data_IF_587359321896
#
_entry.id   IF_587359321896
#
_cell.length_a   1.000
_cell.length_b   1.000
_cell.length_c   1.000
_cell.angle_alpha   90.00
_cell.angle_beta   90.00
_cell.angle_gamma   90.00
#
_symmetry.space_group_name_H-M   'P 1'
#
loop_
_entity.id
_entity.type
_entity.pdbx_description
1 polymer ?
#
# COMPACT_ATOMS: atom_id res chain seq x y z
N UNK A 1 -45.66 29.60 -9.35
CA UNK A 1 -44.90 29.20 -8.33
C UNK A 1 -44.26 27.74 -8.35
N UNK A 2 -43.42 27.47 -9.16
CA UNK A 2 -43.36 26.36 -9.55
C UNK A 2 -42.40 25.19 -8.93
N UNK A 3 -43.40 24.06 -8.21
CA UNK A 3 -42.57 23.24 -7.66
C UNK A 3 -41.45 22.12 -8.50
N UNK A 4 -41.55 21.74 -9.53
CA UNK A 4 -40.91 21.30 -10.61
C UNK A 4 -39.21 21.08 -10.40
N UNK A 5 -38.60 21.95 -9.53
CA UNK A 5 -37.00 22.35 -9.94
C UNK A 5 -36.50 21.50 -8.53
N UNK A 6 -36.91 20.92 -7.48
CA UNK A 6 -35.67 20.27 -6.46
C UNK A 6 -35.65 18.92 -7.50
N UNK A 7 -34.69 18.50 -8.24
CA UNK A 7 -34.21 17.65 -8.77
C UNK A 7 -33.37 17.46 -7.58
N UNK A 8 -33.83 16.34 -6.46
CA UNK A 8 -32.91 15.67 -5.69
C UNK A 8 -31.19 14.92 -6.16
N UNK A 9 -30.49 15.93 -5.65
CA UNK A 9 -29.11 15.54 -6.52
C UNK A 9 -28.73 14.47 -5.57
N UNK A 10 -29.11 12.87 -6.10
CA UNK A 10 -29.20 12.06 -5.39
C UNK A 10 -27.44 12.03 -5.43
N UNK A 11 -26.72 12.37 -4.04
CA UNK A 11 -25.77 11.84 -4.31
C UNK A 11 -24.99 10.22 -4.42
N UNK A 12 -24.50 10.08 -5.57
CA UNK A 12 -23.78 8.67 -5.67
C UNK A 12 -23.38 7.93 -4.54
N UNK A 13 -24.23 6.83 -4.12
CA UNK A 13 -23.95 5.65 -3.20
C UNK A 13 -22.63 5.38 -3.26
N UNK A 14 -21.68 5.78 -2.01
CA UNK A 14 -20.77 4.95 -1.72
C UNK A 14 -20.09 3.69 -2.68
N UNK A 15 -20.80 3.19 -2.65
CA UNK A 15 -20.67 1.47 -3.54
C UNK A 15 -20.85 2.02 -5.50
N UNK A 16 -21.80 3.48 -6.22
CA UNK A 16 -21.03 3.74 -7.23
C UNK A 16 -20.11 4.10 -7.55
N UNK A 17 -18.74 4.96 -6.59
CA UNK A 17 -18.24 5.31 -6.42
C UNK A 17 -16.69 4.78 -6.88
N UNK A 18 -17.47 3.68 -5.70
CA UNK A 18 -16.11 2.30 -5.62
C UNK A 18 -16.18 1.67 -6.96
N UNK A 19 -17.20 1.45 -7.06
CA UNK A 19 -17.22 0.59 -8.28
C UNK A 19 -16.72 1.33 -9.91
N UNK A 20 -16.95 2.46 -9.93
CA UNK A 20 -16.08 3.68 -11.11
C UNK A 20 -15.14 3.82 -10.50
N UNK A 21 -14.11 3.52 -9.73
CA UNK A 21 -12.72 3.89 -9.32
C UNK A 21 -12.36 2.16 -9.69
N UNK A 22 -12.87 1.05 -9.31
CA UNK A 22 -12.43 -0.29 -9.67
C UNK A 22 -12.28 -0.43 -11.03
N UNK A 23 -13.53 0.19 -11.91
CA UNK A 23 -13.69 0.23 -13.51
C UNK A 23 -12.58 0.72 -13.86
N UNK A 24 -11.90 1.97 -13.59
CA UNK A 24 -11.13 3.49 -13.59
C UNK A 24 -10.15 2.28 -13.45
N UNK A 25 -9.34 1.45 -12.23
CA UNK A 25 -7.90 1.12 -12.44
C UNK A 25 -8.15 -0.17 -13.41
N UNK A 26 -9.10 -1.07 -14.02
CA UNK A 26 -9.12 -2.04 -14.28
C UNK A 26 -8.92 -2.11 -16.14
N UNK A 27 -9.89 -0.77 -16.15
CA UNK A 27 -10.35 -0.34 -18.03
C UNK A 27 -9.23 0.65 -18.53
N UNK A 28 -8.90 1.61 -17.56
CA UNK A 28 -8.29 2.65 -18.12
C UNK A 28 -6.95 2.44 -18.15
N UNK A 29 -5.71 2.89 -19.46
CA UNK A 29 -4.29 2.62 -19.42
C UNK A 29 -3.80 3.27 -18.10
N UNK A 30 -4.09 4.34 -17.47
CA UNK A 30 -3.35 4.98 -16.75
C UNK A 30 -4.02 4.66 -15.53
N UNK A 31 -5.24 3.81 -15.15
CA UNK A 31 -5.23 3.16 -14.13
C UNK A 31 -4.44 1.87 -13.83
N UNK A 32 -4.19 0.92 -15.08
CA UNK A 32 -3.57 -0.23 -14.94
C UNK A 32 -2.07 0.19 -14.55
N UNK A 33 -1.85 1.23 -14.82
CA UNK A 33 -0.34 1.97 -14.37
C UNK A 33 -0.31 2.16 -13.37
N UNK A 34 -1.06 2.96 -12.78
CA UNK A 34 -1.00 2.87 -10.70
C UNK A 34 -1.20 1.84 -10.29
N UNK A 35 -2.02 0.29 -11.08
CA UNK A 35 -2.17 -0.63 -10.26
C UNK A 35 -0.58 -1.02 -10.39
N UNK A 36 -0.26 -1.03 -11.49
CA UNK A 36 1.22 -1.74 -11.56
C UNK A 36 2.18 -1.15 -10.36
N UNK A 37 2.52 0.00 -10.10
CA UNK A 37 3.46 0.94 -9.34
C UNK A 37 2.99 0.72 -7.79
N UNK A 38 1.50 0.28 -7.60
CA UNK A 38 1.25 -0.17 -6.36
C UNK A 38 1.55 -1.38 -5.87
N UNK A 39 1.98 -2.55 -6.74
CA UNK A 39 2.26 -3.90 -6.53
C UNK A 39 3.66 -3.89 -6.57
N UNK A 40 4.33 -3.45 -7.07
CA UNK A 40 6.10 -2.54 -7.09
C UNK A 40 6.54 -2.41 -5.51
N UNK A 41 5.61 -1.03 -5.14
CA UNK A 41 5.88 -0.49 -4.07
C UNK A 41 5.34 -0.97 -2.94
N UNK A 42 3.96 -1.99 -3.04
CA UNK A 42 4.09 -2.88 -1.96
C UNK A 42 5.10 -4.22 -1.91
N UNK A 43 5.16 -4.52 -2.78
CA UNK A 43 6.18 -5.43 -2.65
C UNK A 43 7.40 -5.18 -2.21
N UNK A 44 7.82 -4.11 -2.79
CA UNK A 44 9.61 -3.85 -1.94
C UNK A 44 8.85 -3.29 -0.42
N UNK A 45 7.99 -2.81 0.06
CA UNK A 45 7.72 -2.49 1.59
C UNK A 45 7.56 -3.80 2.08
N UNK A 46 6.86 -4.69 1.36
CA UNK A 46 6.48 -6.90 2.06
C UNK A 46 7.97 -7.20 2.37
N UNK A 47 9.20 -6.33 1.17
CA UNK A 47 10.56 -7.45 1.27
C UNK A 47 11.15 -6.77 2.08
N UNK A 48 11.07 -5.18 2.26
CA UNK A 48 11.72 -5.03 3.34
C UNK A 48 11.81 -4.99 4.21
N UNK A 49 10.40 -5.12 5.22
CA UNK A 49 9.80 -5.97 6.16
C UNK A 49 10.22 -7.11 6.89
N UNK A 50 11.10 -7.32 5.70
CA UNK A 50 12.01 -8.62 6.82
C UNK A 50 12.91 -8.35 7.46
N UNK A 51 12.80 -9.35 8.36
CA UNK A 51 13.75 -8.93 9.97
C UNK A 51 14.77 -10.57 10.49
N UNK A 52 15.51 -9.97 11.05
CA UNK A 52 16.06 -10.84 11.97
C UNK A 52 15.76 -10.91 13.88
N UNK A 53 15.70 -12.05 14.36
CA UNK A 53 15.42 -11.64 15.84
C UNK A 53 16.91 -12.23 16.39
N UNK A 54 17.61 -11.72 16.97
CA UNK A 54 18.61 -12.48 17.85
C UNK A 54 18.11 -12.33 18.95
N UNK A 55 18.45 -13.35 20.65
CA UNK A 55 18.02 -13.32 21.88
C UNK A 55 19.19 -12.40 22.40
N UNK A 56 19.16 -11.98 23.39
CA UNK A 56 19.97 -11.16 24.29
C UNK A 56 19.59 -11.22 25.66
N UNK A 57 21.15 -11.21 26.42
CA UNK A 57 20.26 -11.17 27.74
C UNK A 57 19.49 -9.82 28.35
N UNK A 58 18.50 -9.83 29.44
CA UNK A 58 17.92 -8.60 29.83
C UNK A 58 18.56 -7.79 30.70
N UNK A 59 18.37 -6.71 31.45
CA UNK A 59 19.06 -6.57 32.35
C UNK A 59 18.92 -7.10 33.62
N UNK A 60 20.21 -7.02 34.77
CA UNK A 60 19.44 -7.79 36.11
C UNK A 60 18.83 -6.42 36.72
N UNK A 61 18.57 -6.88 38.06
CA UNK A 61 17.98 -6.12 38.93
C UNK A 61 16.84 -6.09 39.92
N UNK A 62 16.02 -5.61 40.28
CA UNK A 62 14.35 -4.86 40.68
C UNK A 62 13.86 -4.81 39.56
N UNK A 63 12.51 -5.22 39.68
CA UNK A 63 11.56 -5.07 38.03
C UNK A 63 10.59 -5.08 38.96
N UNK A 64 9.88 -3.84 38.37
CA UNK A 64 8.54 -3.14 38.68
C UNK A 64 7.72 -4.11 37.80
N UNK A 65 6.35 -5.09 38.18
CA UNK A 65 5.26 -5.49 37.44
C UNK A 65 4.16 -4.49 37.45
N UNK A 66 3.55 -5.21 36.03
CA UNK A 66 2.85 -4.70 35.62
C UNK A 66 1.69 -5.82 35.36
N UNK A 67 0.52 -5.94 35.44
CA UNK A 67 -0.23 -7.11 35.24
C UNK A 67 -1.09 -6.52 33.82
N UNK A 68 -1.37 -7.22 32.74
CA UNK A 68 -2.78 -6.49 31.91
C UNK A 68 -3.43 -7.99 30.90
N UNK A 69 -4.45 -8.69 31.37
CA UNK A 69 -4.49 -9.44 31.02
C UNK A 69 -4.15 -11.08 30.98
N UNK A 70 -3.42 -11.66 29.83
CA UNK A 70 -2.59 -12.45 29.89
C UNK A 70 -1.44 -12.37 29.97
N UNK A 71 -0.92 -11.37 29.92
CA UNK A 71 0.79 -10.53 29.97
C UNK A 71 1.09 -9.84 31.08
N UNK A 72 2.79 -10.36 31.54
CA UNK A 72 2.64 -9.44 32.78
C UNK A 72 4.25 -8.56 31.96
N UNK A 73 4.56 -7.16 32.24
CA UNK A 73 4.97 -5.90 32.04
C UNK A 73 6.36 -5.98 32.50
N UNK A 74 7.24 -6.05 32.79
CA UNK A 74 8.43 -5.62 33.40
C UNK A 74 9.30 -4.58 33.30
N UNK A 75 9.61 -3.75 34.44
CA UNK A 75 9.91 -2.74 34.51
C UNK A 75 11.49 -2.11 35.00
N UNK A 76 12.41 -1.77 34.78
CA UNK A 76 13.37 -1.80 35.32
C UNK A 76 13.39 0.05 35.95
N UNK A 77 14.31 0.63 37.13
CA UNK A 77 13.94 1.52 37.28
C UNK A 77 15.22 2.40 36.36
N UNK A 78 16.13 1.88 36.09
CA UNK A 78 17.23 2.71 35.23
C UNK A 78 16.70 2.91 34.31
N UNK A 79 16.02 2.04 33.18
CA UNK A 79 15.36 2.48 32.23
C UNK A 79 13.96 3.01 31.71
N UNK A 80 13.66 4.05 31.73
CA UNK A 80 12.43 4.54 31.84
C UNK A 80 12.02 4.24 30.91
N UNK A 81 10.48 4.08 30.33
CA UNK A 81 9.61 3.97 29.19
C UNK A 81 10.13 2.27 28.41
N UNK A 82 11.28 1.47 29.25
CA UNK A 82 11.10 0.55 28.68
C UNK A 82 10.10 -1.09 29.39
N UNK A 83 9.68 -1.64 28.80
CA UNK A 83 9.36 -2.48 29.25
C UNK A 83 9.80 -4.11 28.53
N UNK A 84 9.22 -4.97 29.49
CA UNK A 84 9.73 -6.80 29.38
C UNK A 84 8.72 -7.22 29.22
N UNK A 85 8.06 -7.63 28.21
CA UNK A 85 6.62 -8.28 28.09
C UNK A 85 6.95 -9.93 27.72
N UNK A 86 5.80 -10.60 29.32
CA UNK A 86 6.07 -12.00 29.18
C UNK A 86 4.34 -12.55 29.02
N UNK A 87 4.62 -12.83 27.29
CA UNK A 87 3.34 -13.68 27.40
C UNK A 87 2.82 -14.42 27.84
N UNK A 88 2.35 -15.26 28.79
CA UNK A 88 2.18 -16.00 29.86
C UNK A 88 1.82 -17.42 29.61
N UNK A 89 0.46 -17.51 28.64
CA UNK A 89 0.13 -18.31 27.21
C UNK A 89 1.38 -18.85 26.61
N UNK A 90 2.60 -18.11 26.22
CA UNK A 90 3.27 -18.91 25.20
C UNK A 90 4.90 -19.46 26.15
N UNK A 91 4.46 -19.43 27.29
CA UNK A 91 5.46 -20.48 27.95
C UNK A 91 5.19 -21.93 28.90
N UNK A 92 5.92 -22.83 28.56
CA UNK A 92 5.93 -24.12 29.62
C UNK A 92 6.75 -24.72 30.15
N UNK A 93 6.85 -24.77 31.28
CA UNK A 93 5.62 -24.69 32.40
C UNK A 93 5.00 -23.43 31.98
N UNK A 94 4.01 -22.83 32.56
CA UNK A 94 2.91 -21.46 32.62
C UNK A 94 3.50 -21.16 34.16
N UNK A 95 4.38 -19.57 33.86
CA UNK A 95 4.82 -19.28 34.89
C UNK A 95 3.69 -18.39 36.16
N UNK A 96 3.32 -19.17 36.94
CA UNK A 96 2.45 -18.75 38.16
C UNK A 96 3.55 -17.97 38.87
N UNK A 97 2.81 -16.49 38.68
CA UNK A 97 3.12 -16.03 39.74
C UNK A 97 2.19 -15.42 40.35
N UNK A 98 2.51 -15.39 41.67
CA UNK A 98 1.49 -14.84 42.56
C UNK A 98 1.82 -13.53 42.88
N UNK A 99 0.84 -12.40 42.43
CA UNK A 99 1.21 -10.91 43.27
C UNK A 99 1.83 -10.83 44.47
N UNK A 100 1.39 -11.87 45.33
CA UNK A 100 1.72 -11.51 46.74
C UNK A 100 3.48 -11.99 46.64
N UNK A 101 4.24 -12.88 45.93
CA UNK A 101 5.32 -13.09 45.81
C UNK A 101 6.16 -12.07 45.26
N UNK A 102 6.15 -10.89 44.92
CA UNK A 102 6.70 -9.85 44.05
C UNK A 102 7.09 -8.76 44.89
N UNK A 103 6.89 -8.70 46.33
CA UNK A 103 8.18 -7.63 47.19
C UNK A 103 9.33 -7.89 47.25
N UNK A 104 9.78 -9.99 46.53
CA UNK A 104 11.36 -10.08 46.89
C UNK A 104 11.55 -11.33 46.11
N UNK A 105 10.58 -11.60 44.54
CA UNK A 105 11.57 -12.50 43.87
C UNK A 105 13.00 -11.87 42.88
N UNK A 106 13.63 -12.41 43.32
CA UNK A 106 15.31 -11.84 42.36
C UNK A 106 14.68 -12.38 40.67
N UNK A 107 14.38 -11.59 39.99
CA UNK A 107 14.26 -12.41 38.57
C UNK A 107 16.09 -12.28 38.74
N UNK A 108 16.60 -13.74 38.59
CA UNK A 108 17.88 -14.16 37.95
C UNK A 108 18.21 -13.29 36.89
N UNK A 109 17.43 -13.74 35.59
CA UNK A 109 17.76 -13.77 34.21
C UNK A 109 16.48 -13.44 33.13
N UNK A 110 16.82 -12.39 32.60
CA UNK A 110 15.57 -12.34 31.12
C UNK A 110 16.96 -12.92 29.77
N UNK A 111 15.92 -13.83 28.94
CA UNK A 111 16.19 -13.67 28.08
C UNK A 111 15.23 -12.85 27.22
N UNK A 112 15.56 -11.96 25.87
CA UNK A 112 15.11 -10.95 25.55
C UNK A 112 15.09 -11.23 24.37
N UNK A 113 13.98 -11.05 22.86
CA UNK A 113 14.11 -10.97 21.98
C UNK A 113 14.71 -9.15 21.48
N UNK A 114 16.11 -9.22 20.88
CA UNK A 114 17.10 -8.00 20.45
C UNK A 114 15.40 -6.41 19.48
N UNK A 115 15.03 -6.95 19.76
CA UNK A 115 13.76 -5.98 19.08
C UNK A 115 12.54 -4.88 19.43
N UNK A 116 12.66 -4.23 20.07
CA UNK A 116 11.95 -3.17 20.47
C UNK A 116 10.67 -2.90 19.81
N UNK A 117 9.38 -3.29 20.51
CA UNK A 117 8.01 -3.28 19.54
C UNK A 117 7.65 -2.03 20.50
N UNK A 118 6.73 -0.68 19.77
CA UNK A 118 6.13 0.04 20.58
C UNK A 118 4.82 -0.24 20.93
N UNK A 119 4.68 -0.05 22.43
CA UNK A 119 3.02 -0.54 23.29
C UNK A 119 2.65 0.60 23.12
N UNK A 120 1.37 0.47 23.74
CA UNK A 120 0.21 1.29 24.59
C UNK A 120 -0.31 0.34 25.10
N UNK A 121 -0.72 0.65 26.97
CA UNK A 121 -1.04 -0.11 28.05
C UNK A 121 -1.83 1.13 28.53
N UNK A 122 -3.25 0.87 28.66
CA UNK A 122 -4.63 1.32 29.30
C UNK A 122 -4.33 0.68 30.84
N UNK A 123 -4.34 1.51 31.58
CA UNK A 123 -3.95 0.74 33.10
C UNK A 123 -5.81 1.05 33.85
N UNK A 124 -6.15 0.49 34.66
CA UNK A 124 -7.48 0.63 34.93
C UNK A 124 -8.05 2.14 35.77
N UNK A 125 -6.86 2.60 35.81
CA UNK A 125 -7.24 3.77 36.48
C UNK A 125 -7.21 5.18 35.65
N UNK A 126 -7.12 4.80 34.19
CA UNK A 126 -7.27 5.30 32.94
C UNK A 126 -6.08 6.49 32.67
N UNK A 127 -4.57 6.31 32.98
CA UNK A 127 -3.63 6.43 32.81
C UNK A 127 -3.03 5.46 31.62
N UNK A 128 -2.07 5.75 30.38
CA UNK A 128 -1.62 5.36 29.59
C UNK A 128 -0.47 5.55 29.79
N UNK A 129 -0.19 3.91 29.51
CA UNK A 129 1.77 3.75 29.13
C UNK A 129 1.55 3.77 27.96
N UNK A 130 2.88 4.52 27.85
CA UNK A 130 3.58 4.14 25.98
C UNK A 130 5.06 4.23 26.45
N UNK A 131 5.63 2.97 25.84
CA UNK A 131 7.08 3.11 25.10
C UNK A 131 7.52 1.87 24.49
N UNK A 132 8.76 1.48 24.57
CA UNK A 132 9.53 0.49 23.84
C UNK A 132 8.38 -0.68 24.62
N UNK A 133 8.28 -1.74 24.63
CA UNK A 133 8.72 -3.02 24.74
C UNK A 133 9.34 -4.45 24.35
N UNK A 134 10.51 -4.88 24.80
CA UNK A 134 11.14 -6.24 24.72
C UNK A 134 10.20 -7.26 24.70
N UNK A 135 10.23 -8.40 24.07
CA UNK A 135 9.35 -9.83 24.28
C UNK A 135 10.32 -10.54 25.04
N UNK A 136 9.88 -11.06 26.36
CA UNK A 136 10.66 -12.07 26.81
C UNK A 136 10.61 -13.32 26.34
N UNK A 137 11.63 -14.17 26.13
CA UNK A 137 11.32 -15.63 25.69
C UNK A 137 11.96 -17.02 26.62
N UNK A 138 12.86 -16.15 27.96
CA UNK A 138 12.71 -16.83 29.02
C UNK A 138 12.86 -16.19 30.12
N UNK A 139 12.67 -16.70 31.40
CA UNK A 139 12.61 -15.68 32.62
C UNK A 139 12.98 -16.43 33.55
N UNK A 140 14.31 -16.60 34.47
CA UNK A 140 14.61 -17.39 35.37
C UNK A 140 14.25 -16.40 37.13
N UNK A 141 13.34 -16.91 37.52
CA UNK A 141 12.60 -16.74 38.86
C UNK A 141 13.88 -17.00 40.38
N UNK A 142 14.41 -17.98 39.72
CA UNK A 142 15.22 -19.09 40.70
C UNK A 142 16.33 -19.65 40.19
N UNK A 143 17.16 -20.03 40.66
CA UNK A 143 18.45 -20.98 39.97
C UNK A 143 17.96 -22.28 39.46
N UNK A 144 17.07 -23.12 40.31
CA UNK A 144 16.20 -24.02 39.90
C UNK A 144 14.97 -23.74 38.98
N UNK A 145 14.44 -22.39 38.12
CA UNK A 145 12.95 -22.19 37.99
C UNK A 145 13.23 -21.70 36.88
N UNK A 146 13.17 -21.97 35.60
CA UNK A 146 13.44 -21.43 34.22
C UNK A 146 12.39 -22.03 33.70
N UNK A 147 11.38 -20.76 32.98
CA UNK A 147 10.21 -20.77 31.93
C UNK A 147 10.78 -20.50 30.53
N UNK A 148 10.65 -21.10 29.59
CA UNK A 148 11.26 -20.52 28.18
C UNK A 148 9.68 -20.49 27.03
N UNK A 149 9.61 -19.56 26.61
CA UNK A 149 8.60 -19.76 25.31
C UNK A 149 8.48 -20.60 24.54
N UNK A 150 7.54 -21.11 23.83
CA UNK A 150 7.41 -21.69 22.65
C UNK A 150 8.62 -21.28 21.39
N UNK A 151 8.86 -19.91 21.47
CA UNK A 151 9.40 -19.69 20.11
C UNK A 151 10.80 -19.69 20.66
N UNK A 152 11.45 -19.93 21.50
CA UNK A 152 12.59 -20.57 22.06
C UNK A 152 13.16 -21.44 21.88
N UNK A 153 12.00 -22.40 22.19
CA UNK A 153 12.27 -23.81 21.79
C UNK A 153 12.21 -24.62 20.38
N UNK A 154 11.53 -23.70 19.82
CA UNK A 154 11.98 -23.60 17.99
C UNK A 154 12.46 -23.22 17.44
N UNK A 155 13.46 -21.91 18.06
CA UNK A 155 14.59 -21.36 17.55
C UNK A 155 15.41 -20.64 18.38
N UNK A 156 16.04 -21.91 19.30
CA UNK A 156 16.93 -21.66 19.99
C UNK A 156 17.95 -20.46 19.54
N UNK A 157 18.72 -20.37 18.62
CA UNK A 157 19.39 -19.34 18.38
C UNK A 157 19.08 -18.19 17.27
N UNK A 158 17.79 -18.09 17.29
CA UNK A 158 16.95 -17.04 16.86
C UNK A 158 16.30 -17.35 15.46
N UNK A 159 15.62 -16.59 15.15
CA UNK A 159 14.71 -16.79 13.59
C UNK A 159 15.14 -15.65 12.81
N UNK A 160 14.91 -15.86 11.68
CA UNK A 160 14.57 -15.16 10.55
C UNK A 160 13.28 -14.95 9.52
N UNK A 161 12.77 -14.10 9.56
CA UNK A 161 11.05 -14.21 8.98
C UNK A 161 11.97 -13.32 7.03
N UNK A 162 11.80 -13.92 6.29
CA UNK A 162 12.39 -13.46 4.94
C UNK A 162 11.20 -13.32 4.18
N UNK A 163 10.86 -11.91 3.83
CA UNK A 163 8.98 -11.84 3.13
C UNK A 163 9.38 -11.71 1.74
N UNK A 164 10.75 -11.89 1.58
CA UNK A 164 11.00 -11.83 -0.09
C UNK A 164 10.61 -12.60 -1.04
N UNK A 165 10.47 -13.59 -0.40
CA UNK A 165 10.06 -14.09 -1.57
C UNK A 165 8.72 -13.67 -2.45
N UNK A 166 7.72 -13.46 -1.32
CA UNK A 166 6.63 -12.91 -1.61
C UNK A 166 6.55 -11.46 -2.37
N UNK A 167 7.14 -10.35 -1.60
CA UNK A 167 7.98 -9.38 -2.21
C UNK A 167 8.09 -8.89 -3.78
N UNK A 168 9.02 -10.34 -4.00
CA UNK A 168 9.76 -10.26 -5.10
C UNK A 168 8.71 -10.91 -6.19
N UNK A 169 7.44 -12.13 -5.99
CA UNK A 169 6.46 -12.18 -6.75
C UNK A 169 5.31 -10.74 -6.90
N UNK A 170 5.23 -10.16 -5.73
CA UNK A 170 4.37 -9.01 -5.77
C UNK A 170 5.19 -7.94 -6.95
N UNK A 171 6.36 -7.72 -6.90
CA UNK A 171 6.91 -6.53 -7.56
C UNK A 171 6.85 -7.23 -9.49
N UNK A 172 7.52 -8.34 -9.26
CA UNK A 172 7.45 -9.06 -10.66
C UNK A 172 6.05 -8.59 -11.45
N UNK A 173 4.84 -9.15 -10.55
CA UNK A 173 3.52 -8.45 -11.19
C UNK A 173 3.46 -7.04 -11.40
N UNK A 174 3.92 -6.67 -10.87
CA UNK A 174 3.47 -4.85 -10.83
C UNK A 174 4.25 -4.76 -12.00
N UNK A 175 5.36 -4.81 -11.85
CA UNK A 175 6.42 -4.65 -13.75
C UNK A 175 5.60 -5.09 -14.57
N UNK A 176 5.28 -6.50 -14.19
CA UNK A 176 4.77 -7.01 -15.34
C UNK A 176 3.27 -5.94 -16.16
N UNK A 177 2.49 -5.87 -14.81
CA UNK A 177 1.42 -4.88 -15.48
C UNK A 177 1.67 -4.09 -15.93
N UNK A 178 2.67 -3.15 -15.22
CA UNK A 178 2.72 -1.94 -16.28
C UNK A 178 3.65 -1.55 -17.21
N UNK A 179 4.72 -2.43 -17.39
CA UNK A 179 4.69 -2.50 -19.02
C UNK A 179 3.84 -2.87 -19.70
N UNK A 180 3.24 -3.99 -19.52
CA UNK A 180 2.04 -3.85 -20.49
C UNK A 180 1.00 -2.85 -20.35
N UNK A 181 0.73 -2.14 -19.77
CA UNK A 181 -0.03 -0.73 -19.36
C UNK A 181 0.59 -0.02 -20.48
N UNK A 182 2.38 0.28 -19.91
CA UNK A 182 2.85 1.27 -20.89
C UNK A 182 3.32 0.54 -22.20
N UNK A 183 3.06 -0.43 -23.13
CA UNK A 183 3.13 -0.68 -24.25
C UNK A 183 1.48 -0.41 -24.78
N UNK A 184 0.89 -0.47 -24.00
CA UNK A 184 -0.75 0.07 -24.42
C UNK A 184 -0.96 1.51 -24.50
N UNK A 185 0.10 2.31 -24.10
CA UNK A 185 -0.29 3.45 -24.46
C UNK A 185 1.04 4.19 -25.40
N UNK A 186 2.19 3.47 -25.67
CA UNK A 186 3.01 3.32 -26.70
C UNK A 186 2.58 2.88 -28.06
N UNK A 187 1.47 2.11 -28.17
CA UNK A 187 0.74 1.72 -29.11
C UNK A 187 -0.47 2.66 -29.63
N UNK A 188 -0.78 2.94 -28.45
CA UNK A 188 -1.95 4.63 -28.57
C UNK A 188 -1.49 5.45 -29.15
N UNK A 189 -0.15 5.87 -28.67
CA UNK A 189 0.62 7.34 -29.36
C UNK A 189 1.46 7.07 -30.72
N UNK A 190 1.48 6.05 -31.14
CA UNK A 190 1.88 5.52 -32.36
C UNK A 190 0.77 5.44 -33.23
N UNK A 191 -0.62 4.70 -33.02
CA UNK A 191 -1.27 4.91 -33.53
C UNK A 191 -2.34 5.81 -33.77
N UNK A 192 -2.38 7.69 -32.99
CA UNK A 192 -2.28 8.83 -33.40
C UNK A 192 -1.20 9.31 -33.89
N UNK A 193 -0.36 9.07 -34.24
CA UNK A 193 1.07 9.58 -34.54
C UNK A 193 0.57 9.46 -36.25
N UNK A 194 0.44 8.16 -36.32
CA UNK A 194 0.16 7.49 -37.93
C UNK A 194 -1.58 8.38 -38.37
N UNK A 195 -2.44 8.58 -37.87
CA UNK A 195 -3.89 9.17 -37.85
C UNK A 195 -3.14 10.46 -38.60
N UNK A 196 -2.61 11.12 -37.98
CA UNK A 196 -1.92 12.84 -37.80
C UNK A 196 -1.13 12.52 -39.44
N UNK A 197 -0.52 12.30 -39.55
CA UNK A 197 0.54 11.91 -40.74
C UNK A 197 -0.64 11.85 -41.61
N UNK A 198 -1.60 11.18 -42.10
CA UNK A 198 -2.19 11.11 -42.87
C UNK A 198 -3.51 11.80 -43.14
N UNK A 199 -3.87 12.73 -42.05
CA UNK A 199 -4.54 14.39 -42.41
C UNK A 199 -3.40 15.11 -42.79
N UNK A 200 -2.44 15.19 -42.57
CA UNK A 200 -1.17 15.93 -42.94
C UNK A 200 -0.63 15.95 -44.03
N UNK A 201 -1.03 14.85 -44.53
CA UNK A 201 -0.38 14.35 -46.21
C UNK A 201 -1.55 14.79 -47.49
N UNK A 202 -2.72 14.85 -46.99
CA UNK A 202 -3.51 15.64 -47.75
C UNK A 202 -3.49 16.92 -48.01
N UNK A 203 -1.58 17.70 -47.63
CA UNK A 203 -2.00 19.00 -48.31
C UNK A 203 -3.28 19.82 -48.76
N UNK A 204 -3.64 20.98 -48.31
CA UNK A 204 -4.91 21.97 -48.82
C UNK A 204 -4.53 21.77 -50.25
N UNK A 205 -3.54 22.47 -50.55
CA UNK A 205 -2.93 22.54 -51.85
C UNK A 205 -3.43 21.03 -52.90
N UNK A 206 -2.92 19.40 -52.43
CA UNK A 206 -3.23 18.51 -53.24
C UNK A 206 -4.59 18.50 -53.22
N UNK A 207 -5.63 18.59 -52.08
CA UNK A 207 -6.99 18.17 -52.14
C UNK A 207 -7.55 19.43 -53.05
N UNK A 208 -7.10 20.81 -53.31
CA UNK A 208 -7.55 21.99 -54.19
C UNK A 208 -7.19 21.36 -55.65
N UNK A 209 -5.73 21.01 -55.91
CA UNK A 209 -5.00 20.27 -57.02
C UNK A 209 -6.41 18.86 -57.42
N UNK A 210 -6.31 17.67 -57.17
CA UNK A 210 -7.46 17.07 -57.02
C UNK A 210 -8.41 17.50 -57.28
N UNK A 211 -8.94 18.14 -56.73
CA UNK A 211 -10.20 18.98 -57.20
C UNK A 211 -10.34 19.75 -58.48
N UNK A 212 -9.45 20.35 -58.72
CA UNK A 212 -9.27 21.17 -59.65
C UNK A 212 -9.38 20.25 -61.38
N UNK A 213 -8.10 18.79 -60.52
CA UNK A 213 -8.04 18.04 -62.03
C UNK A 213 -9.33 17.09 -62.00
N UNK A 214 -10.03 16.68 -61.21
CA UNK A 214 -11.44 16.70 -61.07
C UNK A 214 -12.39 17.23 -62.04
N UNK A 215 -12.22 18.51 -61.85
CA UNK A 215 -12.89 19.50 -62.80
C UNK A 215 -13.07 19.81 -63.90
N UNK A 216 -11.34 19.43 -64.07
CA UNK A 216 -11.20 19.51 -66.04
C UNK A 216 -11.02 18.51 -66.65
N UNK A 217 -11.32 17.26 -65.89
CA UNK A 217 -11.81 15.96 -66.10
C UNK A 217 -13.34 15.39 -66.90
N UNK A 218 -14.38 15.96 -65.96
CA UNK A 218 -15.52 15.97 -66.44
C UNK A 218 -16.39 16.88 -66.63
N UNK A 219 -17.03 17.03 -67.93
CA UNK A 219 -18.18 18.12 -68.37
C UNK A 219 -19.42 17.56 -67.32
N UNK A 220 -18.90 17.60 -66.08
CA UNK A 220 -19.54 17.93 -65.05
C UNK A 220 -19.94 19.36 -64.56
N UNK A 221 -21.07 20.14 -65.22
CA UNK A 221 -21.49 21.08 -64.94
C UNK A 221 -21.73 21.59 -63.17
N UNK A 222 -20.85 21.90 -62.33
CA UNK A 222 -21.29 21.96 -60.94
C UNK A 222 -21.62 23.50 -61.12
N UNK A 223 -23.17 23.54 -60.27
CA UNK A 223 -23.42 24.84 -60.39
C UNK A 223 -22.91 25.71 -59.83
N UNK A 224 -22.96 27.12 -60.02
CA UNK A 224 -21.88 28.23 -59.22
C UNK A 224 -22.36 28.75 -57.68
N UNK A 225 -23.78 28.22 -57.71
CA UNK A 225 -24.50 28.19 -56.34
C UNK A 225 -24.28 27.69 -55.31
N UNK A 226 -23.36 26.04 -56.03
CA UNK A 226 -22.96 25.41 -54.94
C UNK A 226 -21.75 25.26 -54.30
N UNK A 227 -20.73 26.15 -55.57
CA UNK A 227 -19.35 26.65 -55.05
C UNK A 227 -19.40 28.12 -53.86
N UNK A 228 -20.45 28.79 -54.21
CA UNK A 228 -20.72 29.88 -53.12
C UNK A 228 -21.27 29.30 -51.99
N UNK A 229 -22.03 28.07 -51.31
CA UNK A 229 -22.17 27.80 -50.09
C UNK A 229 -21.18 27.16 -49.75
N UNK A 230 -20.31 26.23 -50.11
CA UNK A 230 -18.68 26.21 -50.14
C UNK A 230 -18.08 27.11 -49.19
N UNK A 231 -17.80 28.02 -50.28
CA UNK A 231 -17.19 29.60 -49.55
C UNK A 231 -17.25 29.74 -48.10
N UNK A 232 -18.48 30.12 -48.61
CA UNK A 232 -19.64 30.91 -46.91
C UNK A 232 -19.06 29.63 -45.41
N UNK A 233 -19.21 28.38 -45.94
CA UNK A 233 -19.12 27.27 -44.91
C UNK A 233 -17.41 27.12 -44.56
N UNK A 234 -16.49 27.46 -45.43
CA UNK A 234 -15.09 27.64 -44.92
C UNK A 234 -14.75 28.83 -43.90
N UNK A 235 -15.40 29.97 -45.09
CA UNK A 235 -15.18 31.35 -44.20
C UNK A 235 -15.56 31.29 -42.76
N UNK A 236 -16.81 30.88 -42.32
CA UNK A 236 -17.45 30.86 -41.52
C UNK A 236 -16.79 29.59 -40.30
N UNK A 237 -15.90 29.00 -40.58
CA UNK A 237 -14.79 27.66 -39.84
C UNK A 237 -13.37 28.69 -39.81
N UNK A 238 -13.26 29.49 -40.03
CA UNK A 238 -12.20 30.06 -40.52
C UNK A 238 -12.09 31.31 -39.53
N UNK A 239 -13.32 31.57 -38.46
CA UNK A 239 -13.18 32.55 -37.33
C UNK A 239 -12.97 32.08 -36.02
N UNK A 240 -13.35 31.01 -35.80
CA UNK A 240 -13.35 30.49 -33.99
C UNK A 240 -12.05 30.01 -33.82
#
# INVERSE_FOLDING_TARGET
MNAADRQEQRRPGCMALLFRWLHFLVVTTPGRVVVGIIYVVSGLAYGFSSYTVHYQAGPSGPYHLLVSGDSYYLSTESEQNVYYRVAVGDFQPMPHIQAEQWDKPPIVSLLIEDRAEHFELWLPDGRRLRGKSYRVVQLTLSPNETFTSATLRQHPDGYSVNRWPLGLGSLGFGLLWWLFASLGLLLDWLAKRKGRYGELRVSEEKALELLDKQNRREDLYVPEHWLRRIRRALRDRGRD
#
